data_IF_626155746689
#
_entry.id   IF_626155746689
#
_cell.length_a   1.000
_cell.length_b   1.000
_cell.length_c   1.000
_cell.angle_alpha   90.00
_cell.angle_beta   90.00
_cell.angle_gamma   90.00
#
_symmetry.space_group_name_H-M   'P 1'
#
loop_
_entity.id
_entity.type
_entity.pdbx_description
1 polymer ?
#
# COMPACT_ATOMS: atom_id res chain seq x y z
N UNK A 1 10.78 -16.59 4.68
CA UNK A 1 10.17 -15.68 3.52
C UNK A 1 10.61 -15.41 2.52
N UNK A 2 10.14 -15.22 1.10
CA UNK A 2 10.56 -15.11 0.00
C UNK A 2 11.08 -13.71 0.06
N UNK A 3 12.03 -13.25 -0.89
CA UNK A 3 12.82 -12.28 -1.07
C UNK A 3 11.71 -11.15 -1.75
N UNK A 4 10.34 -11.57 -2.76
CA UNK A 4 9.43 -10.84 -3.17
C UNK A 4 8.91 -10.01 -2.56
N UNK A 5 8.03 -11.15 -1.55
CA UNK A 5 7.28 -10.55 -0.26
C UNK A 5 7.47 -9.30 0.96
N UNK A 6 9.40 -9.62 0.84
CA UNK A 6 10.35 -8.88 2.18
C UNK A 6 10.17 -7.54 1.31
N UNK A 7 10.51 -7.51 -0.34
CA UNK A 7 10.70 -6.08 -1.00
C UNK A 7 9.07 -5.26 -0.72
N UNK A 8 7.90 -6.34 -1.03
CA UNK A 8 6.82 -5.62 -0.76
C UNK A 8 6.60 -4.92 0.44
N UNK A 9 6.27 -5.98 1.38
CA UNK A 9 6.68 -5.53 2.84
C UNK A 9 7.54 -3.92 3.43
N UNK A 10 8.36 -3.32 2.86
CA UNK A 10 9.04 -2.54 2.87
C UNK A 10 8.46 -1.13 2.52
N UNK A 11 7.95 -1.83 1.06
CA UNK A 11 8.00 -0.88 0.00
C UNK A 11 5.68 0.10 0.36
N UNK A 12 5.23 -0.72 1.21
CA UNK A 12 4.26 -0.83 1.92
C UNK A 12 4.26 -0.04 3.44
N UNK A 13 5.28 0.02 4.14
CA UNK A 13 5.70 0.31 5.06
C UNK A 13 5.88 1.77 4.85
N UNK A 14 6.68 1.86 3.42
CA UNK A 14 6.87 3.30 3.02
C UNK A 14 5.77 4.20 2.53
N UNK A 15 5.03 3.45 2.05
CA UNK A 15 3.53 4.08 1.59
C UNK A 15 2.85 4.69 2.81
N UNK A 16 2.91 3.57 3.75
CA UNK A 16 2.41 3.89 5.24
C UNK A 16 2.77 5.05 5.92
N UNK A 17 3.56 5.10 5.91
CA UNK A 17 4.39 6.36 6.50
C UNK A 17 4.36 7.68 5.54
N UNK A 18 4.64 7.88 4.24
CA UNK A 18 3.84 8.79 3.59
C UNK A 18 2.56 9.43 3.97
N UNK A 19 1.95 8.57 3.96
CA UNK A 19 0.24 8.77 4.05
C UNK A 19 0.21 9.14 5.63
N UNK A 20 0.81 8.58 6.40
CA UNK A 20 0.49 8.83 8.03
C UNK A 20 1.56 10.54 8.29
N UNK A 21 1.75 10.64 7.91
CA UNK A 21 2.92 11.69 7.39
C UNK A 21 2.18 13.19 6.90
N UNK A 22 1.41 13.07 5.94
CA UNK A 22 0.82 13.97 5.09
C UNK A 22 -0.90 13.86 5.80
N UNK A 23 -0.98 13.21 6.82
CA UNK A 23 -2.23 12.98 7.66
C UNK A 23 -3.41 12.59 7.31
N UNK A 24 -3.01 11.85 6.18
CA UNK A 24 -4.17 11.60 5.34
C UNK A 24 -4.78 9.94 5.57
N UNK A 25 -5.79 9.67 5.85
CA UNK A 25 -7.11 8.23 5.98
C UNK A 25 -6.27 7.54 4.74
N UNK A 26 -5.95 5.96 5.46
CA UNK A 26 -5.96 4.75 4.56
C UNK A 26 -7.16 5.32 3.13
N UNK A 27 -8.64 5.52 3.87
CA UNK A 27 -9.83 5.49 2.85
C UNK A 27 -10.04 6.79 2.09
N UNK A 28 -9.33 7.77 2.30
CA UNK A 28 -9.16 9.12 1.53
C UNK A 28 -8.19 8.51 0.36
N UNK A 29 -7.12 7.82 0.56
CA UNK A 29 -6.35 7.11 -0.36
C UNK A 29 -7.08 6.30 -1.09
N UNK A 30 -8.31 5.22 -0.87
CA UNK A 30 -8.70 4.27 -1.60
C UNK A 30 -9.65 4.76 -2.59
N UNK A 31 -10.19 6.25 -2.23
CA UNK A 31 -10.74 6.59 -2.69
C UNK A 31 -10.51 7.38 -3.86
N UNK A 32 -9.20 8.25 -3.49
CA UNK A 32 -8.43 8.73 -4.76
C UNK A 32 -8.11 8.34 -5.42
N UNK A 33 -7.60 6.27 -5.90
CA UNK A 33 -7.56 5.63 -6.22
C UNK A 33 -8.21 4.80 -7.06
N UNK A 34 -9.64 5.10 -6.74
CA UNK A 34 -10.90 4.56 -6.88
C UNK A 34 -10.76 2.60 -6.70
N UNK A 35 -10.48 2.40 -5.49
CA UNK A 35 -10.13 1.17 -5.44
C UNK A 35 -10.89 1.00 -3.66
N UNK A 36 -10.94 -0.31 -3.42
CA UNK A 36 -11.49 -0.62 -1.89
C UNK A 36 -10.41 -0.42 -0.87
N UNK A 37 -10.60 0.01 0.66
CA UNK A 37 -9.93 0.56 1.35
C UNK A 37 -8.97 -0.71 1.58
N UNK A 38 -9.99 -1.96 1.40
CA UNK A 38 -9.22 -3.77 1.81
C UNK A 38 -7.65 -3.43 0.99
N UNK A 39 -7.90 -3.26 -0.40
CA UNK A 39 -7.03 -3.13 -1.31
C UNK A 39 -5.96 -2.38 -0.90
N UNK A 40 -6.35 -1.08 -1.02
CA UNK A 40 -5.05 0.08 -0.76
C UNK A 40 -4.34 -0.74 0.74
N UNK A 41 -5.07 -1.27 1.77
CA UNK A 41 -4.35 -1.72 3.07
C UNK A 41 -3.95 -3.02 2.87
N UNK A 42 -3.96 -3.77 1.61
CA UNK A 42 -3.37 -5.06 1.04
C UNK A 42 -1.80 -4.04 0.75
N UNK A 43 -2.01 -3.06 -0.34
CA UNK A 43 -0.63 -2.29 -0.67
C UNK A 43 0.14 -1.99 0.87
N UNK A 44 0.08 -1.47 1.81
CA UNK A 44 0.60 -0.85 2.69
C UNK A 44 1.23 -2.46 3.82
N UNK A 45 0.58 -3.45 3.83
CA UNK A 45 0.85 -4.43 4.45
C UNK A 45 2.06 -5.51 3.90
N UNK A 46 1.90 -5.05 2.17
CA UNK A 46 2.98 -5.73 1.32
C UNK A 46 2.12 -6.95 0.96
N UNK A 47 1.54 -7.69 1.03
CA UNK A 47 0.88 -8.79 0.54
C UNK A 47 -0.01 -8.34 -0.89
N UNK A 48 -0.58 -7.31 -1.46
CA UNK A 48 -0.27 -7.16 -2.50
C UNK A 48 1.34 -6.34 -3.42
N UNK A 49 0.87 -6.98 -4.83
CA UNK A 49 2.24 -5.47 -5.27
C UNK A 49 1.68 -4.31 -6.01
N UNK A 50 2.14 -3.40 -5.63
CA UNK A 50 1.18 -1.86 -6.43
C UNK A 50 2.28 -1.46 -7.83
N UNK A 51 2.99 -2.75 -8.68
CA UNK A 51 2.83 -3.04 -9.61
C UNK A 51 2.21 -3.93 -10.33
N UNK A 52 0.83 -3.06 -11.04
CA UNK A 52 0.05 -3.86 -11.92
C UNK A 52 1.35 -3.99 -13.12
N UNK A 53 1.22 -5.63 -13.16
CA UNK A 53 2.76 -5.79 -14.46
C UNK A 53 1.37 -5.41 -16.18
N UNK A 54 1.77 -4.36 -16.03
CA UNK A 54 1.10 -4.33 -17.64
C UNK A 54 1.30 -4.94 -18.73
#
# INVERSE_FOLDING_TARGET
>A
MNKTTQRNKNLGEYIKNIRVNKKISAHEMADSLNITDSHYNEYESGNASIYKII
#
